data_IF_640919920707
#
_entry.id   IF_640919920707
#
_cell.length_a   1.000
_cell.length_b   1.000
_cell.length_c   1.000
_cell.angle_alpha   90.00
_cell.angle_beta   90.00
_cell.angle_gamma   90.00
#
_symmetry.space_group_name_H-M   'P 1'
#
loop_
_entity.id
_entity.type
_entity.pdbx_description
1 polymer ?
#
# COMPACT_ATOMS: atom_id res chain seq x y z
N UNK A 1 -30.06 -2.18 0.18
CA UNK A 1 -31.78 -1.82 -0.73
C UNK A 1 -31.19 -1.40 -2.14
N UNK A 2 -31.10 -0.24 -2.44
CA UNK A 2 -30.76 0.77 -3.76
C UNK A 2 -30.54 -0.28 -4.94
N UNK A 3 -29.48 -0.98 -4.44
CA UNK A 3 -28.64 -2.06 -6.08
C UNK A 3 -29.86 -3.37 -6.00
N UNK A 4 -30.32 -3.55 -4.96
CA UNK A 4 -31.05 -4.34 -5.69
C UNK A 4 -32.62 -4.18 -6.02
N UNK A 5 -33.00 -3.27 -6.03
CA UNK A 5 -34.30 -2.31 -6.26
C UNK A 5 -33.72 -1.82 -7.95
N UNK A 6 -32.65 -1.62 -8.18
CA UNK A 6 -32.20 -1.46 -9.37
C UNK A 6 -31.78 -2.58 -10.16
N UNK A 7 -31.21 -3.80 -9.61
CA UNK A 7 -31.43 -4.68 -10.20
C UNK A 7 -32.59 -5.02 -10.58
N UNK A 8 -33.34 -5.58 -9.51
CA UNK A 8 -35.01 -6.00 -10.35
C UNK A 8 -35.83 -5.17 -11.24
N UNK A 9 -35.79 -3.79 -10.99
CA UNK A 9 -35.90 -2.87 -12.29
C UNK A 9 -35.21 -3.58 -13.74
N UNK A 10 -34.19 -3.46 -13.61
CA UNK A 10 -33.01 -3.84 -14.75
C UNK A 10 -34.00 -5.47 -15.63
N UNK A 11 -34.35 -6.19 -14.25
CA UNK A 11 -34.76 -7.39 -14.71
C UNK A 11 -36.12 -7.47 -15.22
N UNK A 12 -37.35 -6.77 -14.86
CA UNK A 12 -38.51 -6.40 -14.77
C UNK A 12 -38.76 -5.73 -16.37
N UNK A 13 -38.18 -4.49 -16.31
CA UNK A 13 -37.98 -3.62 -17.11
C UNK A 13 -37.33 -3.65 -18.47
N UNK A 14 -36.23 -4.44 -18.83
CA UNK A 14 -35.39 -4.53 -19.34
C UNK A 14 -34.74 -6.13 -19.57
N UNK A 15 -35.65 -7.05 -19.89
CA UNK A 15 -35.18 -8.65 -19.50
C UNK A 15 -34.26 -9.01 -20.65
N UNK A 16 -34.08 -7.83 -21.72
CA UNK A 16 -32.98 -8.50 -22.99
C UNK A 16 -31.59 -7.77 -22.64
N UNK A 17 -31.57 -7.20 -21.67
CA UNK A 17 -30.01 -6.29 -20.89
C UNK A 17 -30.05 -7.84 -20.87
N UNK A 18 -29.92 -8.77 -19.90
CA UNK A 18 -29.43 -9.69 -19.13
C UNK A 18 -28.49 -10.65 -19.81
N UNK A 19 -28.83 -11.06 -21.11
CA UNK A 19 -27.96 -12.07 -22.15
C UNK A 19 -26.80 -10.91 -22.24
N UNK A 20 -26.77 -9.97 -22.90
CA UNK A 20 -25.49 -9.31 -23.29
C UNK A 20 -24.91 -8.58 -22.23
N UNK A 21 -25.46 -8.67 -20.82
CA UNK A 21 -24.46 -8.07 -19.69
C UNK A 21 -23.86 -9.89 -19.10
N UNK A 22 -24.49 -10.69 -19.20
CA UNK A 22 -23.82 -12.39 -19.24
C UNK A 22 -23.09 -12.19 -19.94
N UNK A 23 -22.68 -12.47 -21.21
CA UNK A 23 -22.10 -12.57 -22.28
C UNK A 23 -20.38 -11.69 -21.86
N UNK A 24 -20.74 -10.42 -21.68
CA UNK A 24 -20.05 -9.63 -21.37
C UNK A 24 -19.13 -10.23 -20.28
N UNK A 25 -20.43 -10.44 -18.84
CA UNK A 25 -19.55 -11.02 -17.86
C UNK A 25 -18.63 -12.19 -17.71
N UNK A 26 -19.20 -13.01 -18.72
CA UNK A 26 -18.58 -14.14 -19.28
C UNK A 26 -17.00 -14.39 -20.19
N UNK A 27 -17.13 -13.28 -20.79
CA UNK A 27 -16.03 -13.02 -21.58
C UNK A 27 -15.36 -12.49 -20.49
N UNK A 28 -15.15 -11.54 -19.62
CA UNK A 28 -14.36 -10.75 -18.73
C UNK A 28 -13.65 -12.04 -17.92
N UNK A 29 -14.94 -13.25 -17.65
CA UNK A 29 -13.98 -14.14 -16.50
C UNK A 29 -13.11 -14.88 -17.06
N UNK A 30 -13.67 -15.03 -18.48
CA UNK A 30 -12.44 -15.83 -19.85
C UNK A 30 -11.42 -14.84 -19.62
N UNK A 31 -11.41 -13.96 -19.68
CA UNK A 31 -9.97 -13.53 -19.81
C UNK A 31 -9.02 -13.09 -18.60
N UNK A 32 -9.71 -13.26 -17.34
CA UNK A 32 -8.79 -12.97 -16.20
C UNK A 32 -8.22 -13.95 -15.96
N UNK A 33 -7.37 -15.03 -16.38
CA UNK A 33 -6.48 -15.56 -16.23
C UNK A 33 -4.99 -15.47 -17.42
N UNK A 34 -5.93 -14.73 -18.72
CA UNK A 34 -4.93 -14.17 -19.13
C UNK A 34 -4.42 -12.59 -18.97
N UNK A 35 -5.16 -11.86 -18.47
CA UNK A 35 -4.53 -10.56 -17.78
C UNK A 35 -3.36 -10.86 -16.83
N UNK A 36 -4.40 -11.75 -15.57
CA UNK A 36 -3.52 -12.31 -14.73
C UNK A 36 -1.84 -12.78 -14.87
N UNK A 37 -1.87 -13.35 -16.30
CA UNK A 37 -0.27 -13.88 -17.11
C UNK A 37 0.39 -12.68 -17.46
N UNK A 38 0.18 -11.70 -17.78
CA UNK A 38 0.45 -10.37 -18.67
C UNK A 38 1.44 -9.76 -17.18
N UNK A 39 -0.09 -9.36 -16.02
CA UNK A 39 0.48 -8.45 -15.07
C UNK A 39 1.46 -9.68 -14.50
N UNK A 40 1.55 -11.07 -14.15
CA UNK A 40 2.50 -11.71 -13.64
C UNK A 40 3.95 -11.71 -14.57
N UNK A 41 4.05 -12.03 -15.61
CA UNK A 41 5.24 -11.55 -16.40
C UNK A 41 5.66 -10.49 -16.05
N UNK A 42 5.08 -8.64 -15.92
CA UNK A 42 5.68 -7.65 -16.17
C UNK A 42 6.05 -7.43 -14.48
N UNK A 43 5.51 -8.03 -13.61
CA UNK A 43 5.38 -7.80 -11.73
C UNK A 43 6.48 -8.65 -11.72
N UNK A 44 7.49 -9.76 -12.13
CA UNK A 44 8.24 -10.41 -11.95
C UNK A 44 9.73 -9.73 -12.06
N UNK A 45 9.54 -8.68 -13.24
CA UNK A 45 10.88 -8.08 -13.59
C UNK A 45 10.44 -6.66 -12.99
N UNK A 46 9.77 -6.04 -12.88
CA UNK A 46 9.19 -4.71 -12.32
C UNK A 46 9.73 -4.42 -10.50
N UNK A 47 8.95 -6.09 -10.27
CA UNK A 47 9.03 -5.56 -8.41
C UNK A 47 10.79 -5.61 -7.91
N UNK A 48 11.70 -6.48 -8.90
CA UNK A 48 12.84 -6.77 -8.12
C UNK A 48 13.67 -5.27 -8.14
N UNK A 49 13.26 -4.82 -9.40
CA UNK A 49 13.91 -3.62 -9.73
C UNK A 49 13.84 -2.36 -8.94
N UNK A 50 12.47 -2.21 -8.86
CA UNK A 50 11.76 -1.16 -7.64
C UNK A 50 12.04 -1.88 -6.18
N UNK A 51 12.57 -2.52 -5.72
CA UNK A 51 13.09 -3.65 -4.06
C UNK A 51 14.63 -2.50 -4.61
N UNK A 52 15.50 -2.83 -5.38
CA UNK A 52 16.75 -2.77 -5.74
C UNK A 52 17.21 -1.01 -5.17
N UNK A 53 16.14 -0.24 -6.32
CA UNK A 53 16.45 0.85 -6.29
C UNK A 53 16.41 1.48 -4.78
N UNK A 54 15.60 1.29 -4.08
CA UNK A 54 15.19 1.58 -2.30
C UNK A 54 16.29 0.74 -1.73
N UNK A 55 16.94 -0.56 -1.65
CA UNK A 55 17.63 -1.63 -1.28
C UNK A 55 19.42 -0.35 -0.92
N UNK A 56 19.24 0.09 -2.57
CA UNK A 56 20.68 0.54 -2.62
C UNK A 56 20.96 2.00 -2.51
N UNK A 57 19.91 2.93 -1.97
CA UNK A 57 19.71 3.84 -1.26
C UNK A 57 19.46 4.18 -0.09
N UNK A 58 20.58 4.44 1.16
CA UNK A 58 20.18 4.22 2.42
C UNK A 58 19.68 5.32 2.61
N UNK A 59 19.38 6.99 2.00
CA UNK A 59 18.90 7.88 2.63
C UNK A 59 17.65 7.28 2.37
N UNK A 60 17.40 7.09 1.26
CA UNK A 60 15.55 6.29 1.63
C UNK A 60 14.83 5.53 2.28
N UNK A 61 15.87 4.86 2.81
CA UNK A 61 15.60 3.57 3.70
C UNK A 61 15.49 4.16 4.99
N UNK A 62 16.47 5.33 5.22
CA UNK A 62 16.23 6.27 6.45
C UNK A 62 14.75 6.84 6.44
N UNK A 63 15.03 7.64 5.34
CA UNK A 63 13.23 7.96 5.58
C UNK A 63 12.00 7.20 5.43
N UNK A 64 11.88 6.49 4.81
CA UNK A 64 11.00 5.14 4.85
C UNK A 64 10.76 4.28 5.86
N UNK A 65 12.18 4.31 7.10
CA UNK A 65 11.50 3.92 8.21
C UNK A 65 11.10 5.19 9.23
N UNK A 66 11.23 6.01 9.27
CA UNK A 66 10.82 7.75 10.04
C UNK A 66 9.37 7.54 9.43
N UNK A 67 8.79 7.66 7.70
CA UNK A 67 7.47 6.94 7.16
C UNK A 67 7.02 6.50 8.34
N UNK A 68 7.48 4.75 8.62
CA UNK A 68 6.53 4.02 9.23
C UNK A 68 6.59 4.64 10.59
N UNK A 69 7.67 4.77 11.38
CA UNK A 69 7.33 5.37 12.84
C UNK A 69 6.47 6.30 12.61
N UNK A 70 6.35 6.96 12.01
CA UNK A 70 5.44 8.28 11.89
C UNK A 70 3.48 7.73 11.56
N UNK A 71 3.49 6.90 10.95
CA UNK A 71 2.09 6.36 10.46
C UNK A 71 1.71 5.59 11.93
N UNK A 72 2.85 4.83 12.25
CA UNK A 72 2.51 3.84 13.55
C UNK A 72 2.39 4.38 14.85
N UNK A 73 2.90 5.42 15.10
CA UNK A 73 2.86 6.00 16.18
C UNK A 73 1.30 6.91 16.15
N UNK A 74 0.92 7.51 14.98
CA UNK A 74 -0.56 7.86 14.81
C UNK A 74 -1.95 6.77 15.46
N UNK A 75 -1.20 5.81 14.41
CA UNK A 75 -2.40 4.93 14.65
C UNK A 75 -2.14 4.22 15.90
N UNK A 76 -1.09 4.24 16.92
CA UNK A 76 -1.07 4.37 18.19
C UNK A 76 -2.02 5.35 18.98
N UNK A 77 -1.89 6.44 18.58
CA UNK A 77 -2.84 7.65 19.65
C UNK A 77 -4.15 7.32 19.25
N UNK A 78 -4.49 6.58 17.74
CA UNK A 78 -6.02 7.25 16.96
C UNK A 78 -6.60 6.02 16.82
N UNK A 79 -5.88 5.15 16.84
CA UNK A 79 -6.55 3.49 16.05
C UNK A 79 -5.97 3.66 14.75
N UNK A 80 -6.52 2.39 13.83
CA UNK A 80 -6.02 2.42 12.33
C UNK A 80 -6.75 3.49 11.36
N UNK A 81 -5.89 4.37 11.12
CA UNK A 81 -5.80 5.44 10.26
C UNK A 81 -6.01 5.15 8.66
N UNK A 82 -6.51 5.71 7.90
CA UNK A 82 -6.59 5.72 6.44
C UNK A 82 -5.48 6.50 6.15
N UNK A 83 -4.19 6.32 6.57
CA UNK A 83 -3.08 6.85 5.77
C UNK A 83 -2.24 6.31 4.98
N UNK A 84 -1.59 6.47 4.27
CA UNK A 84 -0.21 6.15 3.27
C UNK A 84 0.74 7.06 3.25
N UNK A 85 2.09 6.09 3.46
CA UNK A 85 3.19 6.99 3.04
C UNK A 85 4.00 6.98 1.89
N UNK A 86 4.38 7.95 1.44
CA UNK A 86 5.93 7.47 0.61
C UNK A 86 7.33 8.11 0.98
N UNK A 87 8.29 7.86 0.76
CA UNK A 87 9.94 7.83 1.40
C UNK A 87 10.02 8.37 -0.16
N UNK A 88 10.99 9.50 0.09
CA UNK A 88 11.64 10.54 -0.69
C UNK A 88 13.26 10.71 -0.05
N UNK A 89 14.49 11.27 -0.62
CA UNK A 89 15.41 11.15 -0.37
C UNK A 89 16.09 12.45 0.69
N UNK A 90 14.60 13.36 0.75
CA UNK A 90 14.86 14.45 1.56
C UNK A 90 13.89 14.81 2.77
N UNK A 91 12.88 13.33 2.44
CA UNK A 91 12.33 13.41 3.44
C UNK A 91 10.89 12.43 2.97
N UNK A 92 9.65 12.37 3.60
CA UNK A 92 8.98 11.63 3.23
C UNK A 92 7.28 12.19 2.93
N UNK A 93 6.46 11.80 2.52
CA UNK A 93 4.94 12.70 2.26
C UNK A 93 4.30 11.13 2.94
N UNK A 94 3.16 11.90 3.69
CA UNK A 94 1.90 11.39 4.31
C UNK A 94 0.66 12.21 3.46
N UNK A 95 -0.24 11.05 3.56
CA UNK A 95 -1.64 11.10 2.76
C UNK A 95 -2.61 10.68 3.48
N UNK A 96 -3.45 11.47 3.30
CA UNK A 96 -4.84 11.12 4.23
C UNK A 96 -5.33 12.22 5.00
N UNK A 97 -6.48 12.84 5.63
CA UNK A 97 -6.61 13.51 6.64
C UNK A 97 -6.26 13.63 7.73
N UNK A 98 -5.50 14.34 8.19
CA UNK A 98 -4.83 14.14 9.10
C UNK A 98 -4.54 16.17 9.91
N UNK A 99 -4.34 16.26 11.45
CA UNK A 99 -3.82 17.40 11.82
C UNK A 99 -2.42 17.79 11.16
N UNK A 100 -1.85 18.73 11.08
CA UNK A 100 -0.69 19.07 10.41
C UNK A 100 0.37 18.71 11.97
N UNK A 101 0.18 19.58 13.43
CA UNK A 101 0.63 19.15 14.27
C UNK A 101 0.62 17.52 14.74
N UNK A 102 -0.26 17.10 14.72
CA UNK A 102 0.13 15.32 15.10
C UNK A 102 0.77 14.68 14.23
N UNK A 103 1.01 15.19 12.89
CA UNK A 103 2.19 14.32 11.89
C UNK A 103 3.13 15.14 12.47
N UNK A 104 3.35 16.22 12.53
CA UNK A 104 4.66 16.55 13.01
C UNK A 104 5.50 16.14 14.46
N UNK A 105 4.50 16.30 15.52
CA UNK A 105 4.49 15.14 16.53
C UNK A 105 4.51 13.64 16.78
N UNK A 106 4.37 13.47 15.79
CA UNK A 106 4.32 11.77 15.78
C UNK A 106 5.48 11.38 14.48
N UNK A 107 6.33 12.55 14.01
CA UNK A 107 7.40 11.81 13.34
C UNK A 107 8.49 12.38 14.09
N UNK A 108 8.18 13.28 15.73
CA UNK A 108 9.65 13.49 16.49
C UNK A 108 9.31 12.45 17.35
N UNK A 109 8.33 12.07 17.49
CA UNK A 109 7.68 11.03 18.35
C UNK A 109 8.93 8.96 17.89
N UNK A 110 8.40 9.25 16.50
CA UNK A 110 8.83 8.26 15.58
C UNK A 110 10.07 8.23 15.98
N UNK A 111 10.84 9.25 15.41
CA UNK A 111 12.39 9.18 15.34
C UNK A 111 12.75 8.86 16.34
N UNK A 112 12.51 9.59 17.96
CA UNK A 112 12.83 9.52 19.03
C UNK A 112 13.14 7.71 19.28
N UNK A 113 11.62 7.12 19.27
CA UNK A 113 11.63 6.17 19.72
C UNK A 113 12.47 5.13 18.85
N UNK A 114 13.13 5.25 17.03
CA UNK A 114 14.12 4.71 16.76
C UNK A 114 15.08 4.33 17.34
N UNK A 115 15.63 5.66 17.58
CA UNK A 115 16.87 6.36 18.26
C UNK A 115 17.13 5.52 19.09
N UNK A 116 16.17 5.26 20.35
CA UNK A 116 15.88 4.70 21.21
C UNK A 116 16.03 3.51 21.16
N UNK A 117 16.12 2.38 19.97
CA UNK A 117 15.91 1.30 19.62
C UNK A 117 14.76 0.24 19.11
N UNK A 118 13.83 1.00 19.34
CA UNK A 118 12.79 0.55 18.92
C UNK A 118 12.32 0.15 17.17
N UNK A 119 12.93 -0.71 17.11
CA UNK A 119 13.11 -0.89 15.33
C UNK A 119 11.95 -1.50 15.14
N UNK A 120 10.87 -1.91 15.64
CA UNK A 120 9.65 -2.51 14.85
C UNK A 120 9.12 -1.33 14.62
N UNK A 121 8.83 -0.02 14.97
CA UNK A 121 8.35 0.94 14.12
C UNK A 121 8.96 1.38 13.14
N UNK A 122 9.91 0.78 12.14
CA UNK A 122 10.23 0.60 10.98
C UNK A 122 9.86 -0.20 10.36
N UNK A 123 8.65 -0.93 10.43
CA UNK A 123 8.42 -2.28 9.85
C UNK A 123 6.27 -1.56 9.78
N UNK A 124 5.75 -1.30 9.02
CA UNK A 124 4.26 -1.13 8.45
C UNK A 124 3.67 -2.47 7.89
N UNK A 125 2.12 -2.78 8.34
CA UNK A 125 1.55 -3.90 7.81
C UNK A 125 0.75 -3.22 6.34
N UNK A 126 0.43 -2.32 5.77
CA UNK A 126 0.03 -1.15 4.72
C UNK A 126 1.15 -0.75 4.01
N UNK A 127 1.93 -0.96 4.26
CA UNK A 127 3.09 -0.67 3.03
C UNK A 127 3.05 -1.25 1.94
N UNK A 128 3.60 -0.38 0.58
CA UNK A 128 3.60 -0.84 -0.92
C UNK A 128 4.92 -1.93 -0.86
N UNK A 129 5.71 -2.03 -0.26
CA UNK A 129 6.44 -3.22 0.20
C UNK A 129 6.07 -4.57 0.38
N UNK A 130 4.77 -4.47 0.98
CA UNK A 130 4.02 -5.64 1.35
C UNK A 130 3.06 -6.13 0.31
N UNK A 131 3.03 -4.88 -0.50
CA UNK A 131 1.71 -5.12 -1.86
C UNK A 131 2.42 -5.92 -2.84
N UNK A 132 3.89 -5.25 -2.67
CA UNK A 132 4.89 -5.96 -3.96
C UNK A 132 5.31 -7.17 -3.61
N UNK A 133 5.23 -7.46 -2.35
CA UNK A 133 5.64 -8.74 -2.39
C UNK A 133 4.83 -9.82 -2.69
N UNK A 134 3.37 -9.59 -2.37
CA UNK A 134 2.18 -10.25 -2.38
C UNK A 134 2.08 -10.39 -3.81
N UNK A 135 2.43 -9.79 -4.46
CA UNK A 135 2.01 -9.31 -6.00
C UNK A 135 3.08 -10.43 -6.25
N UNK A 136 4.11 -10.26 -6.40
CA UNK A 136 5.37 -11.06 -6.97
C UNK A 136 5.54 -12.47 -6.25
N UNK A 137 4.88 -12.88 -5.25
CA UNK A 137 4.60 -14.35 -5.06
C UNK A 137 3.48 -14.95 -5.22
N UNK A 138 2.41 -14.03 -5.43
CA UNK A 138 0.91 -14.59 -6.78
C UNK A 138 1.63 -15.11 -7.79
N UNK A 139 2.07 -14.38 -8.69
CA UNK A 139 2.85 -13.53 -9.60
C UNK A 139 4.07 -15.19 -10.06
N UNK A 140 5.06 -15.29 -9.15
CA UNK A 140 5.69 -16.35 -9.04
C UNK A 140 4.99 -17.91 -9.28
N UNK A 141 3.70 -18.01 -8.17
CA UNK A 141 3.11 -19.17 -8.10
C UNK A 141 2.15 -19.51 -9.30
N UNK A 142 2.12 -18.49 -9.68
CA UNK A 142 0.74 -18.45 -10.34
C UNK A 142 1.43 -18.94 -12.15
N UNK A 143 2.54 -18.26 -12.67
CA UNK A 143 3.69 -18.84 -13.38
C UNK A 143 3.86 -20.22 -13.30
N UNK A 144 4.56 -20.65 -12.15
CA UNK A 144 4.71 -22.23 -11.55
C UNK A 144 3.29 -22.97 -12.20
N UNK A 145 2.55 -22.53 -11.77
CA UNK A 145 1.18 -23.38 -11.76
C UNK A 145 0.99 -23.67 -13.70
N UNK A 146 1.07 -22.77 -13.52
CA UNK A 146 0.86 -22.16 -15.63
C UNK A 146 1.84 -23.53 -16.49
N UNK A 147 3.26 -23.06 -16.02
CA UNK A 147 4.79 -23.83 -16.71
C UNK A 147 4.20 -25.58 -16.86
N UNK A 148 3.34 -25.58 -14.97
CA UNK A 148 3.41 -26.88 -14.67
C UNK A 148 1.98 -27.78 -15.04
N UNK A 149 1.29 -27.00 -15.91
CA UNK A 149 -0.37 -27.63 -15.99
C UNK A 149 -0.62 -27.20 -17.38
N UNK A 150 0.11 -26.23 -17.91
CA UNK A 150 -0.08 -25.85 -19.46
C UNK A 150 -1.66 -24.97 -20.08
N UNK A 151 -2.30 -24.78 -18.85
CA UNK A 151 -3.63 -24.29 -18.25
C UNK A 151 -3.82 -22.96 -17.81
N UNK A 152 -4.75 -21.67 -18.34
CA UNK A 152 -4.93 -20.06 -18.59
C UNK A 152 -6.09 -20.88 -17.55
N UNK A 153 -6.03 -21.27 -15.95
CA UNK A 153 -7.00 -21.66 -15.10
C UNK A 153 -7.85 -19.99 -14.30
N UNK A 154 -8.92 -20.18 -13.86
CA UNK A 154 -9.55 -19.44 -12.97
C UNK A 154 -8.51 -20.16 -11.77
N UNK A 155 -8.56 -21.49 -11.23
CA UNK A 155 -8.39 -21.72 -10.43
C UNK A 155 -6.98 -21.54 -10.05
N UNK A 156 -5.73 -21.33 -11.34
CA UNK A 156 -4.69 -21.29 -10.86
C UNK A 156 -4.38 -19.62 -9.94
N UNK A 157 -5.27 -18.77 -10.67
CA UNK A 157 -5.59 -17.52 -10.59
C UNK A 157 -5.88 -17.57 -8.88
N UNK A 158 -6.51 -18.30 -8.16
CA UNK A 158 -7.43 -18.39 -6.82
C UNK A 158 -6.09 -18.92 -6.05
N UNK A 159 -5.68 -19.87 -6.51
CA UNK A 159 -4.46 -20.56 -5.75
C UNK A 159 -3.46 -19.45 -5.61
N UNK A 160 -3.04 -18.84 -6.31
CA UNK A 160 -1.84 -18.03 -6.64
C UNK A 160 -2.15 -16.98 -5.25
N UNK A 161 -3.61 -16.28 -5.68
CA UNK A 161 -3.61 -15.46 -5.18
C UNK A 161 -4.18 -15.54 -3.41
N UNK A 162 -4.40 -16.62 -2.99
CA UNK A 162 -4.21 -17.60 -1.83
C UNK A 162 -3.53 -18.09 -1.30
N UNK A 163 -2.05 -18.17 -1.60
CA UNK A 163 -0.93 -18.37 -1.20
C UNK A 163 -0.04 -17.10 -1.17
N UNK A 164 -0.72 -16.25 -2.41
CA UNK A 164 -0.09 -14.73 -1.62
C UNK A 164 -0.48 -13.91 -0.30
N UNK A 165 -1.69 -14.29 -0.30
CA UNK A 165 -1.88 -13.72 1.38
C UNK A 165 -1.40 -14.40 2.34
N UNK A 166 -1.34 -15.29 2.53
CA UNK A 166 -0.64 -16.40 3.21
C UNK A 166 1.14 -15.72 3.49
N UNK A 167 1.70 -16.11 2.66
CA UNK A 167 2.94 -15.70 1.77
C UNK A 167 3.32 -14.26 2.15
N UNK A 168 2.91 -13.20 1.45
CA UNK A 168 2.99 -12.27 1.31
C UNK A 168 3.28 -11.00 2.15
N UNK A 169 2.66 -10.94 3.56
CA UNK A 169 2.44 -10.11 4.60
C UNK A 169 4.02 -10.78 5.13
N UNK A 170 4.11 -11.92 5.10
CA UNK A 170 5.18 -12.27 5.80
C UNK A 170 6.96 -11.92 5.08
N UNK A 171 6.64 -12.32 4.42
CA UNK A 171 8.17 -11.93 3.12
C UNK A 171 8.26 -9.75 3.18
N UNK A 172 7.20 -9.89 3.01
CA UNK A 172 6.87 -8.15 3.18
C UNK A 172 7.29 -7.60 4.23
N UNK A 173 7.12 -7.99 5.22
CA UNK A 173 7.51 -7.53 6.86
C UNK A 173 9.13 -8.05 7.06
N UNK A 174 9.90 -9.20 6.20
CA UNK A 174 10.90 -9.32 6.10
C UNK A 174 11.63 -8.12 5.28
N UNK A 175 11.30 -7.87 4.19
CA UNK A 175 11.91 -6.84 3.38
C UNK A 175 11.38 -5.49 3.38
N UNK A 176 11.15 -5.16 4.45
CA UNK A 176 10.88 -4.15 5.12
C UNK A 176 11.92 -4.10 5.83
N UNK A 177 12.04 -4.93 7.22
CA UNK A 177 12.85 -4.83 8.57
C UNK A 177 13.95 -4.93 7.37
N UNK A 178 15.00 -5.62 6.24
CA UNK A 178 16.07 -5.70 6.31
C UNK A 178 16.85 -5.00 4.91
N UNK A 179 15.43 -4.98 4.04
CA UNK A 179 16.08 -4.55 2.75
C UNK A 179 15.52 -3.21 2.23
N UNK A 180 14.05 -2.81 2.53
CA UNK A 180 13.57 -1.33 1.91
C UNK A 180 13.55 -0.25 3.10
N UNK A 181 13.86 -0.61 4.66
CA UNK A 181 13.78 0.21 6.09
C UNK A 181 15.27 0.16 6.52
N UNK A 182 15.61 1.89 6.99
CA UNK A 182 16.94 1.37 7.79
C UNK A 182 16.74 1.92 9.34
N UNK A 183 16.42 1.90 10.38
CA UNK A 183 15.99 1.76 11.80
C UNK A 183 16.82 2.57 12.44
N UNK A 184 18.39 3.32 11.69
CA UNK A 184 19.17 3.50 12.22
C UNK A 184 19.04 5.20 11.44
N UNK A 185 18.28 5.94 12.40
CA UNK A 185 18.20 7.02 11.26
C UNK A 185 18.78 8.79 12.39
N UNK A 186 19.89 8.18 13.05
CA UNK A 186 20.56 9.22 13.73
C UNK A 186 21.53 10.02 13.00
N UNK A 187 21.74 9.95 11.44
CA UNK A 187 21.82 10.58 10.81
C UNK A 187 21.13 12.01 10.05
N UNK A 188 19.79 11.55 10.65
CA UNK A 188 18.62 12.12 10.25
C UNK A 188 17.67 13.04 11.28
N UNK A 189 17.61 14.47 10.41
CA UNK A 189 17.12 15.69 11.64
C UNK A 189 15.87 15.76 10.53
N UNK A 190 14.62 15.93 11.39
CA UNK A 190 12.86 16.08 11.11
C UNK A 190 13.51 17.97 11.10
N UNK A 191 13.47 18.91 10.07
CA UNK A 191 13.49 20.17 9.57
C UNK A 191 11.80 20.96 10.04
N UNK A 192 10.63 20.19 9.36
CA UNK A 192 9.32 20.65 9.49
C UNK A 192 8.53 19.94 8.51
N UNK A 193 6.96 20.16 8.77
CA UNK A 193 6.18 19.94 7.48
C UNK A 193 5.70 20.82 6.74
N UNK A 194 5.60 20.52 5.33
CA UNK A 194 4.63 20.79 4.64
C UNK A 194 3.26 20.44 4.30
N UNK A 195 2.18 21.59 3.92
CA UNK A 195 1.37 20.37 3.90
C UNK A 195 0.13 21.64 2.88
N UNK A 196 -0.56 21.13 2.03
CA UNK A 196 -1.52 21.50 1.25
C UNK A 196 -2.47 22.33 1.86
N UNK A 197 -3.28 23.49 1.00
CA UNK A 197 -4.25 24.40 2.08
C UNK A 197 -5.42 23.99 2.66
N UNK A 198 -5.59 22.03 2.41
CA UNK A 198 -6.51 21.36 2.83
C UNK A 198 -7.77 21.13 2.22
N UNK A 199 -8.55 20.25 2.43
CA UNK A 199 -9.83 19.78 1.72
C UNK A 199 -11.53 19.92 2.83
N UNK A 200 -12.00 20.32 2.77
CA UNK A 200 -13.56 20.22 3.30
C UNK A 200 -13.77 19.01 3.76
N UNK A 201 -13.88 18.81 5.19
CA UNK A 201 -14.47 17.75 6.05
C UNK A 201 -15.16 17.92 6.63
N UNK A 202 -16.28 16.78 6.78
CA UNK A 202 -17.45 17.01 7.76
C UNK A 202 -17.13 16.18 9.40
N UNK A 203 -16.50 17.10 10.18
CA UNK A 203 -16.65 16.57 11.71
C UNK A 203 -17.99 17.04 12.77
N UNK A 204 -17.96 16.42 13.73
CA UNK A 204 -19.18 16.41 13.94
C UNK A 204 -19.67 17.76 15.03
N UNK A 205 -18.54 18.40 14.71
CA UNK A 205 -19.26 19.97 15.10
C UNK A 205 -18.76 21.26 14.08
N UNK A 206 -18.97 20.73 12.53
CA UNK A 206 -19.08 21.42 11.51
C UNK A 206 -18.20 20.90 10.43
N UNK A 207 -17.60 21.67 9.83
CA UNK A 207 -16.81 21.70 8.35
C UNK A 207 -15.47 21.99 8.41
N UNK A 208 -14.66 21.48 8.67
CA UNK A 208 -13.47 21.97 8.81
C UNK A 208 -12.17 21.50 7.74
N UNK A 209 -11.15 22.47 7.10
CA UNK A 209 -10.71 22.07 6.28
C UNK A 209 -9.26 21.37 7.13
N UNK A 210 -9.14 20.21 6.52
CA UNK A 210 -8.05 19.18 6.71
C UNK A 210 -7.03 19.34 5.89
N UNK A 211 -5.80 19.36 5.79
CA UNK A 211 -4.85 18.95 5.09
C UNK A 211 -5.15 17.53 5.12
N UNK A 212 -4.14 16.85 3.74
CA UNK A 212 -4.37 15.46 3.13
C UNK A 212 -3.29 15.33 2.58
N UNK A 213 -2.40 16.17 2.51
CA UNK A 213 -0.73 15.54 2.00
C UNK A 213 0.07 16.30 2.73
N UNK A 214 0.78 15.61 2.70
CA UNK A 214 1.96 16.37 4.31
C UNK A 214 3.38 15.86 3.54
N UNK A 215 4.17 16.78 3.73
CA UNK A 215 5.57 16.40 3.26
C UNK A 215 6.36 16.40 4.76
N UNK A 216 7.06 15.85 5.22
CA UNK A 216 8.13 15.60 6.58
C UNK A 216 9.24 15.56 5.48
N UNK A 217 9.58 17.59 5.87
CA UNK A 217 11.44 16.81 5.63
C UNK A 217 12.30 16.55 6.67
N UNK A 218 13.35 15.94 6.14
CA UNK A 218 14.22 15.55 6.86
C UNK A 218 15.44 15.91 6.28
N UNK A 219 16.90 16.54 6.78
CA UNK A 219 18.49 16.76 6.31
C UNK A 219 19.25 15.34 7.34
N UNK A 220 20.05 15.35 6.32
CA UNK A 220 21.48 14.56 7.07
C UNK A 220 21.93 15.29 7.67
N UNK A 221 22.13 15.35 8.99
CA UNK A 221 23.35 15.62 10.00
C UNK A 221 24.83 15.21 10.02
#
# INVERSE_FOLDING_TARGET
MPLFLFFLFLVVFFPWLFLPLLAVFLLNLLLVPFGFTLRSLWSLITVPGELFHIALNRNLRQNHALEHATINVIEEWYGPQRLSGHAAEDGFYIHGAADPRVVEEAARVGYGRLVAGEKELAVHKRCGTTIAAANFVSSAIFLALLLASGRFTLLNVVIALAMANLVGPFLGNTLQAYVTTDWDVRQRRIVGVDYDSGRAVFVPWGWQALPTKFFVRTRKT
#
